data_IF_665940364645
#
_entry.id   IF_665940364645
#
_cell.length_a   1.000
_cell.length_b   1.000
_cell.length_c   1.000
_cell.angle_alpha   90.00
_cell.angle_beta   90.00
_cell.angle_gamma   90.00
#
_symmetry.space_group_name_H-M   'P 1'
#
loop_
_entity.id
_entity.type
_entity.pdbx_description
1 polymer ?
#
# COMPACT_ATOMS: atom_id res chain seq x y z
N UNK A 1 -34.89 -22.00 0.28
CA UNK A 1 -36.19 -22.35 -1.16
C UNK A 1 -35.50 -23.23 -2.05
N UNK A 2 -36.15 -24.44 -2.06
CA UNK A 2 -35.91 -25.24 -2.95
C UNK A 2 -36.94 -25.30 -4.37
N UNK A 3 -35.41 -24.87 -4.93
CA UNK A 3 -36.11 -24.37 -6.70
C UNK A 3 -36.16 -25.64 -7.32
N UNK A 4 -37.54 -25.62 -7.51
CA UNK A 4 -38.12 -27.58 -8.52
C UNK A 4 -38.42 -26.41 -9.59
N UNK A 5 -37.25 -27.11 -10.99
CA UNK A 5 -37.22 -27.13 -11.96
C UNK A 5 -38.03 -28.02 -12.62
N UNK A 6 -39.42 -27.72 -13.39
CA UNK A 6 -40.14 -28.76 -14.24
C UNK A 6 -39.33 -28.74 -15.71
N UNK A 7 -38.72 -29.13 -16.30
CA UNK A 7 -38.46 -29.71 -17.34
C UNK A 7 -39.76 -30.68 -18.32
N UNK A 8 -39.99 -29.66 -19.19
CA UNK A 8 -40.52 -30.27 -20.50
C UNK A 8 -39.82 -31.30 -21.33
N UNK A 9 -39.49 -32.48 -20.71
CA UNK A 9 -39.32 -33.83 -21.82
C UNK A 9 -39.62 -33.49 -23.62
N UNK A 10 -38.69 -32.98 -24.20
CA UNK A 10 -39.53 -33.86 -25.87
C UNK A 10 -39.98 -35.14 -25.88
N UNK A 11 -40.51 -35.21 -26.97
CA UNK A 11 -41.80 -36.38 -27.24
C UNK A 11 -40.41 -37.07 -27.88
N UNK A 12 -39.52 -38.39 -27.41
CA UNK A 12 -39.09 -39.73 -27.87
C UNK A 12 -38.15 -39.43 -26.50
N UNK A 13 -38.00 -39.17 -25.30
CA UNK A 13 -37.28 -39.79 -24.13
C UNK A 13 -37.73 -40.34 -23.32
N UNK A 14 -38.36 -42.05 -23.71
CA UNK A 14 -38.70 -42.84 -22.57
C UNK A 14 -37.65 -43.41 -21.49
N UNK A 15 -37.51 -43.01 -20.30
CA UNK A 15 -37.34 -43.74 -19.31
C UNK A 15 -37.43 -45.11 -18.80
N UNK A 16 -36.63 -45.96 -19.49
CA UNK A 16 -36.66 -47.46 -19.02
C UNK A 16 -37.40 -47.83 -17.85
N UNK A 17 -38.43 -48.55 -17.72
CA UNK A 17 -39.21 -49.24 -16.76
C UNK A 17 -38.59 -50.52 -16.21
N UNK A 18 -37.74 -50.27 -14.65
CA UNK A 18 -37.54 -51.77 -14.18
C UNK A 18 -35.97 -50.70 -13.71
N UNK A 19 -35.97 -51.31 -12.32
CA UNK A 19 -34.94 -51.00 -11.56
C UNK A 19 -33.80 -49.46 -11.48
N UNK A 20 -34.07 -48.54 -10.40
CA UNK A 20 -33.33 -47.44 -10.64
C UNK A 20 -32.09 -48.22 -10.26
N UNK A 21 -31.08 -47.53 -11.37
CA UNK A 21 -29.71 -47.65 -11.49
C UNK A 21 -29.26 -46.51 -11.38
N UNK A 22 -29.01 -46.43 -9.53
CA UNK A 22 -28.22 -45.14 -9.41
C UNK A 22 -27.12 -44.56 -9.85
N UNK A 23 -25.97 -45.38 -10.93
CA UNK A 23 -25.36 -45.46 -11.44
C UNK A 23 -25.26 -44.72 -13.28
N UNK A 24 -26.63 -44.86 -13.74
CA UNK A 24 -26.99 -44.81 -15.06
C UNK A 24 -27.74 -43.61 -14.87
N UNK A 25 -28.52 -42.79 -13.96
CA UNK A 25 -28.96 -41.27 -13.35
C UNK A 25 -27.88 -40.62 -12.98
N UNK A 26 -27.04 -41.15 -11.93
CA UNK A 26 -25.86 -40.14 -11.86
C UNK A 26 -24.87 -39.99 -13.70
N UNK A 27 -24.48 -40.85 -14.07
CA UNK A 27 -24.29 -40.87 -15.66
C UNK A 27 -25.21 -39.76 -16.43
N UNK A 28 -26.13 -39.89 -16.20
CA UNK A 28 -27.08 -39.05 -17.29
C UNK A 28 -27.24 -37.63 -17.11
N UNK A 29 -27.56 -37.48 -15.25
CA UNK A 29 -27.07 -36.14 -14.58
C UNK A 29 -25.61 -35.57 -14.67
N UNK A 30 -24.82 -36.12 -15.27
CA UNK A 30 -23.73 -35.82 -15.36
C UNK A 30 -23.23 -35.24 -16.87
N UNK A 31 -23.79 -35.91 -17.61
CA UNK A 31 -24.18 -35.49 -19.54
C UNK A 31 -24.37 -34.41 -19.46
N UNK A 32 -26.26 -34.35 -18.44
CA UNK A 32 -26.98 -33.22 -18.90
C UNK A 32 -26.07 -32.32 -18.33
N UNK A 33 -25.39 -32.14 -17.13
CA UNK A 33 -24.78 -30.67 -16.61
C UNK A 33 -23.40 -30.78 -17.08
N UNK A 34 -22.84 -31.75 -18.02
CA UNK A 34 -21.96 -31.13 -18.96
C UNK A 34 -22.29 -30.42 -20.18
N UNK A 35 -23.79 -31.10 -20.40
CA UNK A 35 -23.90 -29.61 -21.93
C UNK A 35 -24.48 -28.90 -21.37
N UNK A 36 -25.19 -28.83 -20.69
CA UNK A 36 -25.67 -27.42 -19.79
C UNK A 36 -24.34 -26.59 -19.67
N UNK A 37 -23.54 -26.97 -18.81
CA UNK A 37 -22.22 -26.29 -18.66
C UNK A 37 -21.38 -26.14 -20.30
N UNK A 38 -21.47 -26.65 -21.24
CA UNK A 38 -20.94 -26.52 -22.55
C UNK A 38 -21.53 -25.36 -23.70
N UNK A 39 -22.82 -25.66 -22.74
CA UNK A 39 -24.12 -24.55 -23.93
C UNK A 39 -23.89 -23.09 -23.25
N UNK A 40 -24.02 -22.78 -22.22
CA UNK A 40 -23.22 -22.04 -21.48
C UNK A 40 -22.06 -21.23 -21.37
N UNK A 41 -21.73 -21.14 -22.41
CA UNK A 41 -20.10 -20.72 -23.25
C UNK A 41 -20.34 -19.24 -23.17
N UNK A 42 -20.34 -18.34 -22.22
CA UNK A 42 -20.95 -16.72 -22.25
C UNK A 42 -20.30 -16.45 -23.52
N UNK A 43 -20.76 -15.19 -23.76
CA UNK A 43 -20.41 -14.57 -25.32
C UNK A 43 -19.06 -13.71 -25.08
N UNK A 44 -18.50 -13.36 -23.85
CA UNK A 44 -17.20 -13.13 -23.71
C UNK A 44 -16.37 -13.60 -23.23
N UNK A 45 -16.08 -15.13 -23.34
CA UNK A 45 -14.94 -15.74 -22.89
C UNK A 45 -13.90 -16.17 -23.57
N UNK A 46 -14.34 -15.55 -24.92
CA UNK A 46 -13.03 -15.63 -26.00
C UNK A 46 -11.93 -14.49 -26.10
N UNK A 47 -12.56 -13.45 -24.80
CA UNK A 47 -11.25 -12.33 -24.83
C UNK A 47 -9.94 -12.88 -23.65
N UNK A 48 -9.00 -12.51 -24.12
CA UNK A 48 -7.72 -12.48 -23.14
C UNK A 48 -7.93 -12.09 -22.02
N UNK A 49 -6.72 -12.73 -21.34
CA UNK A 49 -6.55 -12.31 -19.67
C UNK A 49 -6.29 -10.80 -19.91
N UNK A 50 -5.50 -9.84 -20.86
CA UNK A 50 -5.17 -8.77 -20.91
C UNK A 50 -5.87 -7.96 -21.15
N UNK A 51 -6.80 -8.27 -22.08
CA UNK A 51 -7.95 -7.37 -22.32
C UNK A 51 -9.26 -7.43 -21.39
N UNK A 52 -9.11 -8.71 -20.65
CA UNK A 52 -10.52 -8.37 -19.30
C UNK A 52 -9.48 -7.78 -18.18
N UNK A 53 -8.06 -7.70 -18.00
CA UNK A 53 -7.66 -6.33 -17.11
C UNK A 53 -7.74 -5.25 -17.73
N UNK A 54 -7.49 -4.94 -19.04
CA UNK A 54 -7.54 -3.51 -19.47
C UNK A 54 -9.16 -3.17 -19.34
N UNK A 55 -10.51 -4.07 -19.39
CA UNK A 55 -12.01 -4.19 -19.50
C UNK A 55 -12.27 -3.70 -18.21
N UNK A 56 -11.55 -4.22 -17.32
CA UNK A 56 -11.66 -4.05 -15.76
C UNK A 56 -11.08 -2.50 -15.58
N UNK A 57 -10.14 -2.43 -15.40
CA UNK A 57 -9.26 -1.10 -15.23
C UNK A 57 -10.33 0.44 -15.68
N UNK A 58 -10.61 0.30 -16.94
CA UNK A 58 -11.22 1.27 -17.71
C UNK A 58 -12.69 1.76 -17.31
N UNK A 59 -13.17 0.52 -16.08
CA UNK A 59 -14.23 1.17 -15.78
C UNK A 59 -14.24 1.53 -13.90
N UNK A 60 -12.88 1.42 -13.70
CA UNK A 60 -12.23 2.03 -12.49
C UNK A 60 -12.70 3.53 -13.01
N UNK A 61 -13.22 4.54 -12.37
CA UNK A 61 -13.66 5.78 -12.41
C UNK A 61 -12.60 6.92 -11.16
N UNK A 62 -12.41 7.76 -10.84
CA UNK A 62 -11.84 8.54 -9.98
C UNK A 62 -10.71 8.13 -9.25
N UNK A 63 -9.86 7.34 -10.26
CA UNK A 63 -8.93 6.49 -9.59
C UNK A 63 -7.65 7.85 -9.54
N UNK A 64 -6.70 8.02 -8.26
CA UNK A 64 -5.54 8.23 -8.37
C UNK A 64 -3.96 8.28 -8.84
N UNK A 65 -3.65 9.22 -8.98
CA UNK A 65 -2.46 8.95 -10.18
C UNK A 65 -1.65 7.55 -9.53
N UNK A 66 -1.21 7.50 -8.68
CA UNK A 66 -0.87 6.25 -8.00
C UNK A 66 -1.37 4.95 -8.02
N UNK A 67 -2.46 5.17 -8.18
CA UNK A 67 -2.98 3.32 -8.43
C UNK A 67 -2.94 2.91 -9.69
N UNK A 68 -3.55 4.69 -10.72
CA UNK A 68 -3.27 4.24 -11.87
C UNK A 68 -2.01 3.45 -12.74
N UNK A 69 -0.46 4.90 -11.87
CA UNK A 69 0.72 3.96 -11.87
C UNK A 69 0.69 2.72 -11.48
N UNK A 70 -0.06 1.56 -10.43
CA UNK A 70 0.52 0.58 -10.19
C UNK A 70 -0.43 -0.13 -10.87
N UNK A 71 -1.58 -0.13 -12.08
CA UNK A 71 -2.38 -0.76 -12.74
C UNK A 71 -1.67 -0.90 -13.77
N UNK A 72 -1.06 0.57 -13.99
CA UNK A 72 0.02 0.61 -15.83
C UNK A 72 1.09 -0.68 -15.37
N UNK A 73 1.83 -0.63 -14.08
CA UNK A 73 2.78 -1.47 -13.91
C UNK A 73 1.98 -2.88 -13.83
N UNK A 74 1.20 -3.40 -13.63
CA UNK A 74 0.52 -4.66 -13.67
C UNK A 74 0.41 -4.88 -15.60
N UNK A 75 -0.51 -4.30 -15.64
CA UNK A 75 -0.62 -4.31 -17.38
C UNK A 75 0.74 -4.24 -18.24
N UNK A 76 1.79 -3.95 -17.76
CA UNK A 76 3.08 -4.14 -18.04
C UNK A 76 3.78 -5.21 -17.99
N UNK A 77 3.43 -6.14 -16.72
CA UNK A 77 3.85 -7.46 -16.89
C UNK A 77 3.04 -8.25 -17.30
N UNK A 78 1.63 -7.99 -16.82
CA UNK A 78 0.94 -9.03 -18.18
C UNK A 78 1.08 -9.46 -19.35
N UNK A 79 1.27 -7.81 -20.32
CA UNK A 79 1.36 -7.74 -21.10
C UNK A 79 2.88 -8.33 -21.62
N UNK A 80 3.73 -8.58 -20.70
CA UNK A 80 5.21 -9.78 -21.29
C UNK A 80 4.87 -11.00 -21.17
N UNK A 81 3.67 -11.40 -20.15
CA UNK A 81 3.36 -13.02 -20.05
C UNK A 81 3.04 -13.88 -21.16
N UNK A 82 3.01 -14.77 -21.60
CA UNK A 82 2.46 -15.62 -22.53
C UNK A 82 0.69 -15.71 -21.37
N UNK A 83 0.75 -15.60 -20.02
CA UNK A 83 -0.69 -15.57 -19.74
C UNK A 83 -1.57 -14.94 -19.99
N UNK A 84 -0.69 -13.67 -19.92
CA UNK A 84 -2.01 -12.59 -20.71
C UNK A 84 -2.20 -12.64 -21.86
N UNK A 85 -2.06 -13.53 -22.99
CA UNK A 85 -2.84 -13.87 -24.07
C UNK A 85 -3.24 -15.09 -24.29
N UNK A 86 -3.47 -15.28 -23.11
CA UNK A 86 -4.64 -16.91 -23.15
C UNK A 86 -6.06 -15.97 -22.71
N UNK A 87 -6.77 -16.91 -23.64
CA UNK A 87 -8.23 -16.61 -23.26
C UNK A 87 -8.74 -17.29 -21.85
N UNK A 88 -9.67 -16.21 -21.47
CA UNK A 88 -10.03 -16.68 -19.81
C UNK A 88 -11.00 -17.64 -19.54
N UNK A 89 -11.73 -18.23 -20.64
CA UNK A 89 -12.22 -19.58 -20.77
C UNK A 89 -11.25 -20.50 -20.50
N UNK A 90 -10.31 -20.90 -21.12
CA UNK A 90 -9.47 -21.48 -20.80
C UNK A 90 -8.24 -21.57 -19.69
N UNK A 91 -8.40 -20.49 -18.61
CA UNK A 91 -7.39 -20.51 -17.70
C UNK A 91 -8.35 -21.41 -16.21
N UNK A 92 -7.92 -22.37 -15.72
CA UNK A 92 -7.66 -23.07 -14.47
C UNK A 92 -7.19 -22.09 -13.51
N UNK A 93 -7.68 -22.95 -12.51
CA UNK A 93 -6.86 -22.36 -11.02
C UNK A 93 -5.52 -23.14 -11.08
N UNK A 94 -4.95 -24.39 -11.63
CA UNK A 94 -4.17 -24.95 -11.96
C UNK A 94 -2.75 -23.61 -12.45
N UNK A 95 -2.97 -23.48 -13.71
CA UNK A 95 -2.92 -22.30 -14.81
C UNK A 95 -2.15 -20.93 -13.95
N UNK A 96 -3.18 -20.55 -13.11
CA UNK A 96 -3.31 -19.02 -12.43
C UNK A 96 -1.79 -19.56 -11.23
N UNK A 97 -1.92 -20.56 -10.19
CA UNK A 97 -1.37 -20.41 -9.58
C UNK A 97 0.04 -20.97 -9.78
N UNK A 98 0.66 -21.85 -11.20
CA UNK A 98 1.57 -21.79 -11.88
C UNK A 98 1.87 -20.65 -12.47
N UNK A 99 1.28 -19.81 -12.91
CA UNK A 99 1.65 -18.38 -13.45
C UNK A 99 2.12 -17.80 -12.36
N UNK A 100 1.82 -17.52 -11.25
CA UNK A 100 2.22 -16.78 -9.74
C UNK A 100 3.60 -17.15 -9.28
N UNK A 101 3.47 -18.74 -9.39
CA UNK A 101 4.98 -19.32 -8.77
C UNK A 101 5.96 -18.94 -9.89
N UNK A 102 5.85 -18.77 -11.41
CA UNK A 102 6.85 -18.71 -12.10
C UNK A 102 7.08 -17.14 -12.49
N UNK A 103 6.17 -16.13 -11.77
CA UNK A 103 6.41 -14.86 -11.55
C UNK A 103 7.83 -14.52 -10.40
N UNK A 104 7.52 -15.37 -9.60
CA UNK A 104 8.51 -15.62 -8.26
C UNK A 104 9.78 -16.39 -8.88
N UNK A 105 9.54 -17.33 -9.19
CA UNK A 105 10.89 -17.85 -10.02
C UNK A 105 11.62 -16.97 -10.94
N UNK A 106 11.21 -16.04 -11.71
CA UNK A 106 11.59 -15.11 -12.33
C UNK A 106 12.18 -13.68 -11.45
N UNK A 107 11.74 -13.79 -10.13
CA UNK A 107 12.81 -12.86 -9.24
C UNK A 107 11.78 -11.91 -8.99
N UNK A 108 10.62 -11.89 -8.94
CA UNK A 108 9.18 -11.09 -8.71
C UNK A 108 9.30 -11.48 -6.81
N UNK A 109 9.58 -10.34 -6.29
CA UNK A 109 9.22 -10.22 -4.90
C UNK A 109 7.01 -10.90 -4.40
N UNK A 110 7.07 -11.70 -2.80
CA UNK A 110 5.72 -11.39 -2.94
C UNK A 110 4.79 -10.56 -2.94
N UNK A 111 5.34 -9.02 -2.38
CA UNK A 111 4.73 -7.74 -2.93
C UNK A 111 4.23 -7.39 -4.21
N UNK A 112 4.74 -7.77 -5.25
CA UNK A 112 4.66 -7.73 -6.44
C UNK A 112 3.75 -8.40 -6.67
N UNK A 113 3.37 -9.75 -6.93
CA UNK A 113 3.02 -10.98 -6.77
C UNK A 113 1.59 -10.33 -6.60
N UNK A 114 1.60 -10.13 -4.87
CA UNK A 114 0.24 -9.50 -4.38
C UNK A 114 -0.13 -8.46 -4.82
N UNK A 115 0.40 -7.45 -5.47
CA UNK A 115 -0.25 -6.33 -6.10
C UNK A 115 -1.02 -6.95 -7.65
N UNK A 116 0.35 -7.83 -8.24
CA UNK A 116 -0.42 -8.43 -9.23
C UNK A 116 -1.90 -9.10 -9.31
N UNK A 117 -2.04 -10.20 -8.48
CA UNK A 117 -3.25 -10.42 -7.96
C UNK A 117 -4.12 -9.71 -7.67
N UNK A 118 -3.89 -8.89 -6.62
CA UNK A 118 -4.76 -7.69 -6.73
C UNK A 118 -5.62 -6.70 -7.63
N UNK A 119 -4.94 -7.04 -8.56
CA UNK A 119 -5.79 -6.53 -9.86
C UNK A 119 -6.53 -7.74 -10.53
N UNK A 120 -5.54 -8.57 -10.84
CA UNK A 120 -6.55 -9.82 -11.65
C UNK A 120 -7.20 -10.18 -11.32
N UNK A 121 -7.16 -11.11 -9.71
CA UNK A 121 -8.58 -11.52 -9.37
C UNK A 121 -9.82 -10.64 -9.25
N UNK A 122 -10.01 -9.63 -8.59
CA UNK A 122 -11.02 -8.80 -9.03
C UNK A 122 -11.56 -8.49 -10.56
N UNK A 123 -10.33 -8.65 -11.63
CA UNK A 123 -10.93 -8.55 -13.19
C UNK A 123 -11.49 -9.75 -13.55
N UNK A 124 -11.00 -11.53 -12.59
CA UNK A 124 -11.78 -12.47 -13.20
C UNK A 124 -13.24 -12.67 -12.17
N UNK A 125 -12.90 -11.86 -10.99
CA UNK A 125 -14.55 -11.64 -10.40
C UNK A 125 -15.57 -11.14 -11.46
N UNK A 126 -15.02 -10.01 -12.17
CA UNK A 126 -15.87 -9.25 -12.78
C UNK A 126 -16.77 -10.00 -13.72
N UNK A 127 -15.34 -11.02 -14.61
CA UNK A 127 -15.72 -11.87 -15.48
C UNK A 127 -17.03 -12.81 -15.16
N UNK A 128 -16.75 -13.44 -13.61
CA UNK A 128 -17.91 -14.02 -13.45
C UNK A 128 -19.03 -13.80 -12.82
N UNK A 129 -19.07 -12.18 -12.47
CA UNK A 129 -20.35 -11.68 -12.64
C UNK A 129 -21.29 -11.05 -13.33
N UNK A 130 -20.14 -10.91 -14.64
CA UNK A 130 -20.69 -11.09 -16.18
C UNK A 130 -21.47 -12.43 -16.74
N UNK A 131 -21.25 -13.36 -15.88
CA UNK A 131 -21.77 -14.70 -16.33
C UNK A 131 -20.68 -15.39 -18.27
N UNK A 132 -19.21 -14.86 -17.86
CA UNK A 132 -18.46 -15.15 -19.16
C UNK A 132 -17.09 -15.75 -18.22
N UNK A 133 -17.74 -16.22 -16.70
CA UNK A 133 -16.88 -17.16 -15.98
C UNK A 133 -17.71 -18.09 -15.43
N UNK A 134 -17.78 -19.22 -15.04
CA UNK A 134 -18.34 -19.63 -14.09
C UNK A 134 -17.80 -19.55 -12.56
N UNK A 135 -16.42 -19.91 -12.52
CA UNK A 135 -15.35 -19.47 -11.52
C UNK A 135 -14.66 -18.67 -11.23
N UNK A 136 -13.75 -17.80 -10.87
CA UNK A 136 -12.63 -17.36 -10.45
C UNK A 136 -11.44 -18.18 -10.07
N UNK A 137 -10.30 -18.46 -11.03
CA UNK A 137 -9.62 -19.17 -10.77
C UNK A 137 -8.27 -18.60 -10.26
N UNK A 138 -8.41 -17.12 -9.77
CA UNK A 138 -7.50 -16.81 -8.78
C UNK A 138 -8.35 -16.59 -7.20
N UNK A 139 -9.45 -17.47 -6.89
CA UNK A 139 -9.89 -18.02 -5.65
C UNK A 139 -8.97 -18.82 -4.65
N UNK A 140 -8.06 -18.32 -3.99
CA UNK A 140 -7.20 -18.97 -3.54
C UNK A 140 -6.53 -17.97 -2.50
N UNK A 141 -5.65 -18.62 -1.53
CA UNK A 141 -5.20 -17.93 -0.73
C UNK A 141 -3.45 -17.86 -0.99
N UNK A 142 -2.69 -16.19 -1.50
CA UNK A 142 -2.22 -16.36 -1.82
C UNK A 142 -0.84 -17.19 -1.00
N UNK A 143 -0.80 -16.96 0.07
CA UNK A 143 0.20 -17.72 1.21
C UNK A 143 0.59 -19.30 0.75
N UNK A 144 -0.30 -19.53 0.57
CA UNK A 144 -0.29 -21.31 0.30
C UNK A 144 0.54 -21.74 -1.22
N UNK A 145 0.68 -20.84 -1.93
CA UNK A 145 1.04 -20.70 -3.41
C UNK A 145 2.25 -19.95 -3.79
N UNK A 146 2.73 -19.04 -3.29
CA UNK A 146 3.63 -17.89 -2.73
C UNK A 146 4.14 -17.83 -1.71
N UNK A 147 5.71 -18.22 -1.99
CA UNK A 147 6.85 -18.05 -0.70
C UNK A 147 6.43 -16.89 -0.08
N UNK A 148 6.63 -16.17 1.18
CA UNK A 148 6.38 -14.98 1.67
C UNK A 148 7.72 -14.48 2.08
N UNK A 149 8.34 -13.70 1.08
CA UNK A 149 10.16 -12.87 1.16
C UNK A 149 9.60 -11.81 1.79
N UNK A 150 8.59 -11.52 1.58
CA UNK A 150 8.56 -9.70 1.88
C UNK A 150 9.18 -9.34 3.14
N UNK A 151 10.19 -8.49 3.24
CA UNK A 151 11.01 -8.25 5.01
C UNK A 151 9.90 -6.86 5.21
N UNK A 152 9.68 -7.41 6.40
CA UNK A 152 8.90 -6.55 7.48
C UNK A 152 9.85 -5.02 7.26
N UNK A 153 9.26 -3.61 7.55
CA UNK A 153 9.53 -2.82 7.58
C UNK A 153 9.49 -2.46 8.96
N UNK A 154 10.57 -2.31 10.50
CA UNK A 154 10.89 -2.50 11.42
C UNK A 154 10.73 -1.15 12.10
N UNK A 155 10.28 -0.74 13.01
CA UNK A 155 11.00 0.74 13.73
C UNK A 155 12.41 0.26 14.15
N UNK A 156 13.19 1.29 14.16
CA UNK A 156 14.49 1.22 14.95
C UNK A 156 14.78 1.44 16.10
N UNK A 157 15.63 1.24 17.11
CA UNK A 157 15.64 0.92 17.99
C UNK A 157 16.13 2.63 18.58
N UNK A 158 16.41 2.76 19.86
CA UNK A 158 16.51 4.75 20.03
C UNK A 158 17.93 4.95 19.87
N UNK A 159 18.50 3.48 19.67
CA UNK A 159 20.46 3.45 19.84
C UNK A 159 20.22 3.73 18.57
N UNK A 160 20.17 3.28 17.61
CA UNK A 160 20.11 3.58 15.96
C UNK A 160 19.63 5.05 15.44
N UNK A 161 18.70 5.21 15.68
CA UNK A 161 18.08 6.58 15.85
C UNK A 161 19.07 7.28 16.10
N UNK A 162 19.44 7.39 17.41
CA UNK A 162 20.24 8.55 18.08
C UNK A 162 21.81 8.67 17.27
N UNK A 163 22.28 7.29 16.65
CA UNK A 163 23.45 7.13 16.12
C UNK A 163 23.38 7.94 14.53
N UNK A 164 22.10 7.41 13.85
CA UNK A 164 21.72 7.98 12.63
C UNK A 164 22.08 9.57 12.43
N UNK A 165 20.86 9.79 13.77
CA UNK A 165 21.22 11.98 13.57
C UNK A 165 22.19 12.13 14.32
N UNK A 166 23.10 11.32 14.96
CA UNK A 166 24.44 12.23 15.49
C UNK A 166 25.30 11.96 13.80
N UNK A 167 25.24 11.04 13.71
CA UNK A 167 25.91 10.77 12.31
C UNK A 167 25.68 11.87 11.09
N UNK A 168 24.52 12.06 10.85
CA UNK A 168 23.88 13.66 10.19
C UNK A 168 24.34 14.57 10.87
N UNK A 169 24.72 14.97 12.00
CA UNK A 169 24.72 16.41 12.59
C UNK A 169 26.30 16.92 12.48
N UNK A 170 26.84 15.66 12.53
CA UNK A 170 28.17 16.20 12.68
C UNK A 170 28.81 15.74 11.05
N UNK A 171 28.07 14.90 10.22
CA UNK A 171 28.54 15.00 9.03
C UNK A 171 28.40 16.87 8.24
N UNK A 172 29.92 17.01 7.49
CA UNK A 172 29.76 18.06 6.51
C UNK A 172 28.99 18.02 5.49
N UNK A 173 28.58 17.13 5.07
CA UNK A 173 27.39 16.91 3.86
C UNK A 173 26.33 16.39 3.85
N UNK A 174 25.79 15.91 5.52
CA UNK A 174 24.45 15.55 5.44
C UNK A 174 24.15 16.42 6.49
N UNK A 175 24.69 17.38 7.28
CA UNK A 175 24.11 18.37 8.71
C UNK A 175 23.03 19.54 7.72
N UNK A 176 22.34 19.35 6.47
CA UNK A 176 21.68 20.42 5.97
C UNK A 176 20.48 19.60 6.43
N UNK A 177 20.21 18.18 6.42
CA UNK A 177 19.23 17.35 6.22
C UNK A 177 18.53 17.24 7.23
N UNK A 178 19.43 17.45 8.67
CA UNK A 178 19.33 17.13 10.00
C UNK A 178 17.66 17.78 10.42
N UNK A 179 17.39 18.73 10.67
CA UNK A 179 16.46 18.66 11.24
C UNK A 179 15.04 18.44 10.02
N UNK A 180 14.89 18.52 8.99
CA UNK A 180 13.81 17.75 8.42
C UNK A 180 14.26 16.26 8.97
N UNK A 181 14.82 15.60 8.66
CA UNK A 181 14.74 13.92 8.79
C UNK A 181 14.54 14.06 10.68
N UNK A 182 15.07 15.04 11.50
CA UNK A 182 14.60 14.76 13.24
C UNK A 182 13.07 15.02 12.79
N UNK A 183 12.49 16.03 12.25
CA UNK A 183 10.39 16.44 12.11
C UNK A 183 10.04 14.91 11.56
N UNK A 184 10.83 14.28 11.01
CA UNK A 184 10.16 13.13 10.67
C UNK A 184 9.77 12.02 11.35
N UNK A 185 11.16 12.19 12.41
CA UNK A 185 11.04 10.98 13.46
C UNK A 185 10.23 11.40 14.61
N UNK A 186 10.04 12.82 14.55
CA UNK A 186 9.29 13.22 15.73
C UNK A 186 7.80 13.47 15.48
N UNK A 187 7.41 13.84 14.39
CA UNK A 187 5.84 13.94 13.55
C UNK A 187 5.13 12.88 13.34
N UNK A 188 5.82 11.82 12.84
CA UNK A 188 5.28 10.22 12.59
C UNK A 188 4.43 10.98 10.73
N UNK A 189 4.62 12.45 10.17
CA UNK A 189 4.52 12.69 8.89
C UNK A 189 4.77 11.47 7.63
N UNK A 190 3.79 11.42 7.08
CA UNK A 190 3.96 10.85 5.53
C UNK A 190 5.15 11.75 5.03
N UNK A 191 6.26 10.71 4.05
CA UNK A 191 6.66 11.67 3.19
C UNK A 191 6.27 12.41 2.42
N UNK A 192 5.08 12.21 1.55
CA UNK A 192 4.29 13.29 0.81
C UNK A 192 3.36 14.00 1.61
N UNK A 193 3.01 13.85 2.96
CA UNK A 193 2.80 15.05 3.24
C UNK A 193 3.86 16.05 3.60
N UNK A 194 5.02 15.37 4.60
CA UNK A 194 5.97 16.24 4.59
C UNK A 194 6.53 17.28 3.43
N UNK A 195 6.56 16.66 2.49
CA UNK A 195 7.02 17.19 1.50
C UNK A 195 6.81 18.44 0.72
N UNK A 196 4.91 18.60 0.78
CA UNK A 196 4.11 18.99 0.31
C UNK A 196 4.15 20.41 1.84
N UNK A 197 4.34 20.62 2.02
CA UNK A 197 4.46 21.07 3.48
C UNK A 197 4.74 22.92 3.10
N UNK A 198 4.30 23.79 3.20
CA UNK A 198 4.34 25.20 3.04
C UNK A 198 4.24 25.84 4.29
N UNK A 199 4.52 27.59 3.94
CA UNK A 199 4.98 28.03 4.90
C UNK A 199 3.82 28.46 5.94
N UNK A 200 2.60 28.23 5.24
CA UNK A 200 1.14 28.47 5.61
C UNK A 200 0.49 27.38 6.16
N UNK A 201 1.97 26.08 6.30
CA UNK A 201 1.02 24.99 6.93
C UNK A 201 1.84 24.91 8.42
N UNK A 202 2.67 25.92 8.38
CA UNK A 202 3.17 26.23 9.93
C UNK A 202 3.37 27.32 10.63
N UNK A 203 2.28 27.22 11.99
CA UNK A 203 2.25 28.20 12.68
C UNK A 203 2.95 27.91 13.64
N UNK A 204 4.34 29.21 13.73
CA UNK A 204 4.97 28.74 14.39
C UNK A 204 4.39 29.69 16.30
N UNK A 205 3.23 30.57 16.39
CA UNK A 205 3.54 31.28 17.45
C UNK A 205 2.77 30.26 18.47
N UNK A 206 1.17 29.78 17.42
CA UNK A 206 0.78 28.32 18.52
C UNK A 206 1.47 27.07 18.34
N UNK A 207 2.56 26.61 17.59
CA UNK A 207 3.37 25.29 17.54
C UNK A 207 2.08 24.38 16.83
N UNK A 208 1.78 24.85 15.73
CA UNK A 208 1.08 23.69 15.04
C UNK A 208 1.57 22.88 13.70
N UNK A 209 1.25 22.39 13.48
CA UNK A 209 1.84 21.71 12.21
C UNK A 209 0.29 21.45 11.31
N UNK A 210 0.09 21.68 10.51
CA UNK A 210 -1.46 21.70 9.61
C UNK A 210 -0.84 20.48 8.58
N UNK A 211 -2.05 19.64 8.23
CA UNK A 211 -1.82 18.27 7.32
C UNK A 211 -3.04 18.49 6.59
N UNK A 212 -3.33 19.02 5.79
CA UNK A 212 -4.31 19.00 4.96
C UNK A 212 -4.32 18.76 3.40
N UNK A 213 -3.07 18.64 3.03
CA UNK A 213 -2.37 17.68 1.86
C UNK A 213 -1.19 17.34 1.89
N UNK A 214 -0.86 16.71 0.22
CA UNK A 214 0.39 15.71 -0.01
C UNK A 214 0.68 16.05 -1.19
N UNK A 215 2.07 16.61 -1.56
CA UNK A 215 2.99 16.46 -2.92
C UNK A 215 3.22 15.40 -3.80
N UNK A 216 2.52 15.25 -4.51
CA UNK A 216 2.87 14.19 -5.56
C UNK A 216 3.11 14.51 -7.23
N UNK A 217 4.48 13.69 -7.36
CA UNK A 217 5.11 13.44 -8.56
C UNK A 217 4.49 12.54 -9.99
N UNK A 218 3.97 13.00 -10.79
CA UNK A 218 3.13 12.08 -11.40
C UNK A 218 4.32 11.44 -12.92
N UNK A 219 4.06 10.36 -13.63
CA UNK A 219 4.94 10.14 -14.65
C UNK A 219 5.62 10.76 -15.37
N UNK A 220 4.72 11.37 -15.96
CA UNK A 220 4.72 12.93 -16.88
C UNK A 220 5.49 14.01 -16.04
N UNK A 221 6.56 13.92 -14.94
CA UNK A 221 7.05 14.55 -14.12
C UNK A 221 6.62 15.89 -13.70
N UNK A 222 5.18 16.09 -13.87
CA UNK A 222 4.38 16.96 -12.98
C UNK A 222 3.93 17.01 -11.65
N UNK A 223 4.39 17.94 -10.88
CA UNK A 223 3.76 18.25 -9.37
C UNK A 223 2.35 18.64 -9.52
N UNK A 224 2.11 17.72 -8.39
CA UNK A 224 0.40 17.59 -8.03
C UNK A 224 0.04 17.59 -6.59
N UNK A 225 -1.15 18.18 -6.17
CA UNK A 225 -1.56 18.41 -4.57
C UNK A 225 -2.69 17.55 -4.30
N UNK A 226 -2.24 16.44 -3.83
CA UNK A 226 -3.44 15.37 -3.97
C UNK A 226 -4.00 15.54 -2.55
N UNK A 227 -5.49 15.67 -2.43
CA UNK A 227 -5.75 15.95 -0.75
C UNK A 227 -5.57 14.56 -0.14
N UNK A 228 -5.67 14.29 1.32
CA UNK A 228 -5.49 13.01 2.07
C UNK A 228 -6.62 11.85 1.70
N UNK A 229 -6.93 10.83 1.72
CA UNK A 229 -7.04 9.58 1.15
C UNK A 229 -8.91 9.53 2.25
N UNK A 230 -8.53 9.77 3.16
CA UNK A 230 -9.62 10.00 4.34
C UNK A 230 -9.53 11.21 4.89
N UNK A 231 -10.70 11.93 5.57
CA UNK A 231 -11.20 12.85 6.33
C UNK A 231 -9.97 12.62 7.34
N UNK A 232 -9.59 11.46 8.24
CA UNK A 232 -8.69 11.76 9.61
C UNK A 232 -7.28 11.65 8.87
N UNK A 233 -6.38 12.14 7.62
CA UNK A 233 -5.44 12.24 6.72
C UNK A 233 -5.74 14.05 7.14
N UNK A 234 -6.61 14.99 7.33
CA UNK A 234 -6.47 16.18 7.32
C UNK A 234 -6.58 16.18 9.26
N UNK A 235 -5.57 17.07 9.46
CA UNK A 235 -5.32 16.91 11.06
C UNK A 235 -4.01 18.05 11.17
N UNK A 236 -3.99 18.52 12.72
CA UNK A 236 -3.37 19.48 13.09
C UNK A 236 -2.22 18.66 14.12
N UNK A 237 -0.97 18.76 14.45
CA UNK A 237 -0.04 18.13 14.67
C UNK A 237 0.78 19.19 15.59
N UNK A 238 1.10 18.77 16.97
CA UNK A 238 1.81 20.25 18.20
C UNK A 238 2.74 20.20 17.45
N UNK A 239 3.41 20.72 18.43
CA UNK A 239 5.20 21.17 17.91
C UNK A 239 5.39 20.64 19.39
N UNK A 240 6.62 19.69 19.57
CA UNK A 240 7.51 19.94 20.93
C UNK A 240 8.27 20.86 20.54
N UNK A 241 9.10 21.34 21.13
CA UNK A 241 10.21 22.27 21.30
C UNK A 241 11.58 21.81 20.56
N UNK A 242 11.71 21.21 20.39
CA UNK A 242 12.48 20.40 19.44
C UNK A 242 12.27 20.46 17.81
N UNK A 243 11.37 20.25 17.79
CA UNK A 243 10.53 20.43 16.18
C UNK A 243 10.06 21.49 15.90
N UNK A 244 9.75 22.46 16.89
CA UNK A 244 9.40 24.07 16.75
C UNK A 244 10.99 24.47 16.21
N UNK A 245 11.97 24.61 16.69
CA UNK A 245 13.57 24.74 16.62
C UNK A 245 13.99 24.34 15.30
N UNK A 246 13.41 23.03 15.23
CA UNK A 246 13.68 22.65 13.48
C UNK A 246 13.43 23.58 12.24
N UNK A 247 12.09 23.50 12.41
CA UNK A 247 11.10 24.47 11.83
C UNK A 247 11.53 25.74 11.67
N UNK A 248 12.08 26.73 12.82
CA UNK A 248 12.64 27.80 12.52
C UNK A 248 13.84 28.11 11.81
N UNK A 249 14.44 26.85 12.30
CA UNK A 249 15.90 27.18 11.18
C UNK A 249 15.31 26.71 10.14
N UNK A 250 14.55 25.53 9.39
CA UNK A 250 14.14 25.47 8.13
C UNK A 250 13.67 26.61 7.25
N UNK A 251 13.00 27.30 8.20
CA UNK A 251 12.09 28.61 7.55
C UNK A 251 13.46 29.57 7.39
N UNK A 252 14.02 30.18 8.38
CA UNK A 252 14.93 31.26 8.01
C UNK A 252 16.16 30.60 7.33
N UNK A 253 16.28 29.58 7.32
CA UNK A 253 17.40 29.26 5.85
C UNK A 253 16.21 29.01 4.70
N UNK A 254 15.55 28.73 4.30
CA UNK A 254 14.80 28.64 2.80
C UNK A 254 15.52 29.50 2.56
N UNK A 255 15.41 28.82 0.82
CA UNK A 255 15.79 29.47 -0.63
C UNK A 255 14.50 30.08 -0.91
N UNK A 256 14.98 31.65 -1.19
CA UNK A 256 14.07 32.80 -1.70
C UNK A 256 13.59 32.79 -3.25
N UNK A 257 12.99 32.16 -3.79
CA UNK A 257 13.69 32.00 -5.80
C UNK A 257 13.02 33.37 -5.77
N UNK A 258 13.16 33.87 -6.97
CA UNK A 258 12.56 35.05 -7.42
C UNK A 258 11.16 34.79 -8.46
N UNK A 259 10.98 33.74 -8.49
CA UNK A 259 9.11 32.86 -8.62
C UNK A 259 9.43 32.11 -7.91
N UNK A 260 8.27 32.10 -6.85
CA UNK A 260 7.82 30.55 -6.23
C UNK A 260 7.41 30.14 -7.18
N UNK A 261 7.48 28.86 -6.68
CA UNK A 261 6.41 27.35 -7.47
C UNK A 261 5.46 27.66 -6.96
N UNK A 262 4.65 27.49 -7.49
CA UNK A 262 2.99 27.36 -7.14
C UNK A 262 2.72 25.78 -8.21
N UNK A 263 2.15 24.88 -7.42
CA UNK A 263 1.16 23.89 -8.12
C UNK A 263 -0.02 23.90 -6.86
N UNK A 264 -1.05 23.70 -7.96
CA UNK A 264 -2.69 23.38 -7.71
C UNK A 264 -3.09 24.47 -6.35
N UNK A 265 -2.44 25.96 -7.01
CA UNK A 265 -3.07 26.76 -5.59
C UNK A 265 -1.81 27.15 -4.74
N UNK A 266 -1.12 26.49 -4.42
CA UNK A 266 -0.30 26.13 -3.27
C UNK A 266 0.82 26.87 -3.63
N UNK A 267 1.96 27.28 -2.95
CA UNK A 267 2.87 28.21 -2.85
C UNK A 267 4.05 28.10 -1.83
N UNK A 268 4.89 28.32 -1.47
CA UNK A 268 5.80 28.76 -0.28
C UNK A 268 6.30 27.07 0.34
N UNK A 269 6.34 26.36 -0.82
CA UNK A 269 7.24 24.90 0.15
C UNK A 269 8.23 25.04 0.72
N UNK A 270 8.09 24.84 1.90
CA UNK A 270 9.60 24.45 2.53
C UNK A 270 11.02 23.55 2.21
N UNK A 271 11.03 23.08 1.38
CA UNK A 271 11.96 22.13 0.71
C UNK A 271 12.03 22.28 -0.99
N UNK A 272 12.97 23.08 -1.15
CA UNK A 272 13.38 23.09 -2.58
C UNK A 272 14.51 22.62 -2.78
N UNK A 273 14.48 22.08 -4.16
CA UNK A 273 15.62 21.72 -5.34
C UNK A 273 16.48 23.06 -5.66
N UNK A 274 18.07 22.66 -6.20
CA UNK A 274 18.72 24.02 -6.90
C UNK A 274 17.93 24.51 -7.68
N UNK A 275 16.77 24.01 -8.55
CA UNK A 275 16.50 24.32 -9.56
C UNK A 275 15.39 25.81 -8.64
N UNK A 276 14.73 25.48 -7.52
CA UNK A 276 13.87 25.93 -6.87
C UNK A 276 12.97 25.53 -7.12
N UNK A 277 12.45 24.36 -7.70
CA UNK A 277 11.37 23.43 -7.95
C UNK A 277 10.98 23.04 -6.16
N UNK A 278 9.83 22.17 -6.12
CA UNK A 278 9.30 21.69 -4.82
C UNK A 278 10.63 19.60 -4.57
N UNK A 279 10.89 19.73 -3.72
CA UNK A 279 11.47 18.34 -3.29
C UNK A 279 10.28 16.89 -3.43
N UNK A 280 10.32 16.57 -3.77
CA UNK A 280 9.40 14.92 -3.89
C UNK A 280 10.09 13.98 -2.99
N UNK A 281 9.15 12.82 -2.35
CA UNK A 281 9.38 11.89 -1.65
C UNK A 281 10.55 10.97 -2.04
N UNK A 282 10.41 11.26 -3.45
CA UNK A 282 11.77 9.93 -4.44
C UNK A 282 12.88 10.93 -3.64
N UNK A 283 13.37 12.13 -3.69
CA UNK A 283 14.59 13.06 -3.71
C UNK A 283 15.12 12.72 -1.79
N UNK A 284 13.97 12.64 -1.54
CA UNK A 284 14.45 11.91 0.48
C UNK A 284 14.67 10.69 0.22
N UNK A 285 14.04 9.45 -0.13
CA UNK A 285 14.33 8.15 -0.24
C UNK A 285 15.77 8.24 -1.16
N UNK A 286 16.18 8.87 -1.58
CA UNK A 286 18.13 8.61 -1.92
C UNK A 286 18.64 9.77 -1.31
N UNK A 287 17.92 10.73 -0.62
CA UNK A 287 19.11 11.11 0.60
C UNK A 287 19.08 9.93 2.13
N UNK A 288 18.08 9.49 2.35
CA UNK A 288 18.11 8.18 3.37
C UNK A 288 19.20 7.59 3.06
N UNK A 289 19.43 7.09 1.63
CA UNK A 289 19.96 5.40 1.20
C UNK A 289 21.36 5.81 1.10
N UNK A 290 21.71 7.28 0.98
CA UNK A 290 22.91 7.70 0.80
C UNK A 290 23.53 7.75 2.14
N UNK A 291 22.52 8.51 3.13
CA UNK A 291 23.11 8.74 4.27
C UNK A 291 23.25 7.00 5.13
N UNK A 292 22.42 6.68 5.24
CA UNK A 292 22.75 4.58 5.71
C UNK A 292 23.48 4.27 5.04
N UNK A 293 24.22 4.58 3.87
CA UNK A 293 25.24 3.30 3.20
C UNK A 293 26.71 4.10 3.40
N UNK A 294 26.98 5.42 3.62
CA UNK A 294 27.60 6.40 3.93
C UNK A 294 27.93 5.83 5.58
N UNK A 295 27.14 5.78 6.58
CA UNK A 295 27.12 5.41 7.92
C UNK A 295 27.72 3.72 8.06
N UNK A 296 27.37 2.98 7.00
CA UNK A 296 27.59 1.26 7.15
C UNK A 296 28.82 1.31 6.32
N UNK A 297 29.42 1.96 5.81
CA UNK A 297 31.05 2.21 5.10
C UNK A 297 32.01 2.23 6.17
N UNK A 298 31.19 3.73 7.65
CA UNK A 298 32.05 3.76 8.21
C UNK A 298 32.44 3.30 9.68
N UNK A 299 31.38 3.21 9.69
CA UNK A 299 31.12 2.00 11.26
C UNK A 299 30.81 0.75 11.27
N UNK A 300 31.32 0.00 12.03
CA UNK A 300 31.50 -1.66 12.31
C UNK A 300 29.60 -1.66 12.91
N UNK A 301 29.04 -0.95 13.41
CA UNK A 301 27.75 -1.58 14.12
C UNK A 301 26.84 -0.55 12.85
N UNK A 302 26.52 -1.86 11.88
CA UNK A 302 25.47 -1.79 11.07
C UNK A 302 24.42 -0.61 10.88
N UNK A 303 23.70 0.14 10.50
CA UNK A 303 21.91 0.67 10.69
C UNK A 303 21.16 -0.27 9.17
N UNK A 304 20.31 -0.52 9.94
CA UNK A 304 18.95 -0.89 9.03
C UNK A 304 18.82 -0.11 8.15
N UNK A 305 18.34 -0.41 6.74
CA UNK A 305 17.64 0.48 5.38
C UNK A 305 16.68 1.49 6.69
N UNK A 306 17.39 2.37 7.04
CA UNK A 306 16.13 3.58 7.68
C UNK A 306 15.90 4.37 6.37
N UNK A 307 14.17 4.62 5.86
CA UNK A 307 13.28 5.64 5.06
C UNK A 307 12.90 5.70 5.69
N UNK A 308 12.04 7.13 4.97
CA UNK A 308 10.65 7.75 6.18
C UNK A 308 10.03 7.40 6.42
N UNK A 309 9.50 5.99 5.72
CA UNK A 309 8.41 5.58 6.06
C UNK A 309 8.90 4.53 7.89
N UNK A 310 10.46 3.96 7.83
CA UNK A 310 10.73 3.61 8.78
C UNK A 310 11.27 4.74 10.09
N UNK A 311 10.91 6.22 9.89
CA UNK A 311 11.01 7.47 10.79
C UNK A 311 9.50 7.42 11.16
N UNK A 312 8.29 6.91 10.56
CA UNK A 312 6.97 7.06 11.04
C UNK A 312 7.09 5.59 11.91
N UNK A 313 7.24 5.02 11.62
CA UNK A 313 6.90 3.63 12.18
C UNK A 313 7.93 3.76 13.50
N UNK A 314 8.98 4.14 13.84
CA UNK A 314 9.64 4.49 14.78
C UNK A 314 8.79 5.54 15.47
N UNK A 315 8.53 6.47 14.95
CA UNK A 315 7.85 7.42 16.01
C UNK A 315 6.13 6.72 16.43
N UNK A 316 5.56 6.22 15.40
CA UNK A 316 4.14 5.23 15.88
C UNK A 316 4.83 4.33 17.35
N UNK A 317 6.10 3.37 17.16
CA UNK A 317 6.11 2.49 17.99
C UNK A 317 6.51 3.20 19.50
N UNK A 318 7.14 4.70 19.24
CA UNK A 318 7.87 4.79 20.83
C UNK A 318 6.93 5.70 21.21
N UNK A 319 6.02 6.20 20.79
CA UNK A 319 4.74 6.72 21.35
C UNK A 319 3.89 5.59 21.87
N UNK A 320 3.36 4.75 21.22
CA UNK A 320 2.88 3.31 21.65
C UNK A 320 3.39 2.59 23.01
N UNK A 321 4.84 2.49 22.78
CA UNK A 321 5.71 2.07 24.11
C UNK A 321 5.54 3.14 25.38
N UNK A 322 5.48 4.53 25.34
CA UNK A 322 5.18 5.78 25.94
C UNK A 322 4.18 5.65 26.72
N UNK A 323 3.32 4.88 26.28
CA UNK A 323 1.95 4.74 27.03
C UNK A 323 1.26 5.63 26.08
N UNK A 324 1.12 6.53 24.93
CA UNK A 324 0.06 7.49 24.16
C UNK A 324 -1.22 6.55 24.18
N UNK A 325 -2.01 7.21 23.94
CA UNK A 325 -3.85 6.64 23.79
C UNK A 325 -3.79 6.41 22.83
N UNK A 326 -4.07 4.79 22.43
CA UNK A 326 -4.34 4.31 20.93
C UNK A 326 -5.01 5.10 19.99
N UNK A 327 -6.62 6.25 20.32
CA UNK A 327 -6.94 6.76 20.04
C UNK A 327 -6.36 8.56 19.35
N UNK A 328 -5.48 9.25 20.08
CA UNK A 328 -4.55 9.85 20.46
C UNK A 328 -3.39 9.85 19.27
N UNK A 329 -2.68 8.34 19.06
CA UNK A 329 -2.21 7.94 18.24
C UNK A 329 -2.69 7.84 16.91
N UNK A 330 -3.75 6.88 16.74
CA UNK A 330 -4.57 7.21 15.63
C UNK A 330 -5.15 8.11 14.63
N UNK A 331 -4.75 9.47 15.66
CA UNK A 331 -5.44 10.70 15.26
C UNK A 331 -4.12 11.03 14.80
N UNK A 332 -2.95 11.12 15.21
CA UNK A 332 -1.62 11.85 14.83
C UNK A 332 -1.04 11.20 13.82
N UNK A 333 -1.08 9.97 13.54
CA UNK A 333 -0.65 9.25 12.95
C UNK A 333 -1.72 9.52 11.10
N UNK A 334 -2.66 9.94 11.37
CA UNK A 334 -3.86 9.87 10.27
C UNK A 334 -4.35 8.57 9.98
N UNK A 335 -4.37 7.21 10.86
CA UNK A 335 -4.68 6.27 10.31
C UNK A 335 -6.59 6.08 10.48
N UNK A 336 -6.87 5.52 9.12
CA UNK A 336 -8.75 5.45 8.83
C UNK A 336 -9.14 4.37 10.19
N UNK A 337 -8.18 3.33 10.16
CA UNK A 337 -8.40 2.32 10.40
C UNK A 337 -7.65 1.85 11.78
N UNK A 338 -8.38 1.97 12.77
CA UNK A 338 -7.63 2.04 14.26
C UNK A 338 -6.93 0.78 14.15
N UNK A 339 -7.09 -0.75 13.79
CA UNK A 339 -6.22 -1.97 13.88
C UNK A 339 -4.99 -1.27 12.99
N UNK A 340 -4.92 -0.44 12.42
CA UNK A 340 -3.18 -0.31 11.90
C UNK A 340 -2.65 0.22 12.80
N UNK A 341 -3.10 1.19 14.08
CA UNK A 341 -2.60 1.68 14.94
C UNK A 341 -2.50 0.47 16.25
N UNK A 342 -3.52 -0.07 16.51
CA UNK A 342 -3.73 -1.14 17.43
C UNK A 342 -2.49 -2.66 17.07
N UNK A 343 -2.07 -2.42 15.66
CA UNK A 343 -1.17 -3.99 15.60
C UNK A 343 0.01 -3.31 15.71
N UNK A 344 0.45 -2.41 16.69
CA UNK A 344 1.81 -2.06 17.16
C UNK A 344 1.69 -1.93 18.75
N UNK A 345 0.81 -1.93 19.38
CA UNK A 345 0.71 -2.08 20.84
C UNK A 345 0.36 -3.84 20.72
N UNK A 346 0.36 -4.46 19.86
CA UNK A 346 0.08 -6.52 19.96
C UNK A 346 1.41 -7.13 20.86
N UNK A 347 2.68 -6.31 20.90
CA UNK A 347 3.80 -7.09 21.10
C UNK A 347 4.03 -6.31 22.55
N UNK A 348 2.62 -6.55 23.71
CA UNK A 348 3.07 -6.66 25.30
C UNK A 348 3.65 -7.54 25.78
N UNK A 349 4.61 -7.80 26.27
CA UNK A 349 5.67 -8.12 27.23
C UNK A 349 4.79 -7.85 28.73
N UNK A 350 5.17 -9.02 29.76
CA UNK A 350 4.65 -9.40 30.85
C UNK A 350 5.09 -7.93 31.86
N UNK A 351 6.08 -7.70 31.55
CA UNK A 351 7.19 -6.34 32.19
C UNK A 351 6.44 -4.99 31.76
N UNK A 352 5.87 -5.05 30.50
CA UNK A 352 4.86 -3.67 29.42
C UNK A 352 3.62 -4.01 31.04
N UNK A 353 3.39 -5.18 31.31
CA UNK A 353 1.61 -5.37 31.62
C UNK A 353 2.42 -4.43 32.89
N UNK A 354 3.23 -4.63 33.82
CA UNK A 354 3.70 -4.51 35.50
C UNK A 354 3.99 -3.09 35.22
N UNK A 355 4.60 -2.44 34.53
CA UNK A 355 4.79 -0.72 34.27
C UNK A 355 3.32 -0.18 34.17
N UNK A 356 2.64 -0.56 33.29
CA UNK A 356 1.23 -0.27 32.88
C UNK A 356 0.27 -0.16 34.55
N UNK A 357 0.50 -1.19 34.53
CA UNK A 357 -0.35 -1.51 36.10
C UNK A 357 0.22 -0.50 37.56
N UNK A 358 1.45 -0.44 37.66
CA UNK A 358 1.97 0.49 38.02
C UNK A 358 1.82 2.01 38.50
N UNK A 359 1.76 2.25 37.03
CA UNK A 359 1.58 3.12 36.53
C UNK A 359 -0.04 4.18 37.15
N UNK A 360 -0.78 3.22 36.83
CA UNK A 360 -2.54 3.35 36.77
C UNK A 360 -2.83 3.24 37.81
N UNK A 361 -2.09 2.47 39.11
CA UNK A 361 -2.73 2.22 40.45
C UNK A 361 -1.90 3.53 41.16
N UNK A 362 -0.71 3.56 40.71
CA UNK A 362 0.36 5.27 41.25
C UNK A 362 -0.61 6.96 40.56
N UNK A 363 -1.50 6.39 39.85
CA UNK A 363 -1.78 8.00 39.26
C UNK A 363 -3.26 8.35 40.13
N UNK A 364 -3.59 8.11 41.28
CA UNK A 364 -4.27 8.65 42.38
C UNK A 364 -3.99 8.75 43.20
#
# INVERSE_FOLDING_TARGET
MQFVYSWKLEKGDRLPAGKRDDLALREKEREIKQRLEAELIPQGGEITVLELVKKYISLKTGVRQNTKTGYNFVLNIIKKEEFGKRQISSVRLSDAKLWLIKLQSDGRGYSTIHTVRGVVRPAFQMAVDDDWLHKNPFEFQLATVVVNDSVKREAITRKQERAFLNYIRESGCYKKYYDAIYILFKTGLRISEFVGLTLADIDLEHRKINVDHQLQRTMDMRYVIEEPKTSCGKRVIPMTDDVYVCFRRIIENRPRPKNEPMVDGKCGFLFLDQNGNPTVAMHWEHYFNHICTSYNKLYREQLPNITPHVCRHTFCSNMAKSGMNPKTLQYLMGHSDIGVTLNIYTHVQYDDVETEMKRVVNAE
#
